data_IF_082461754065
#
_entry.id   IF_082461754065
#
_cell.length_a   1.000
_cell.length_b   1.000
_cell.length_c   1.000
_cell.angle_alpha   90.00
_cell.angle_beta   90.00
_cell.angle_gamma   90.00
#
_symmetry.space_group_name_H-M   'P 1'
#
loop_
_entity.id
_entity.type
_entity.pdbx_description
1 polymer ?
#
# COMPACT_ATOMS: atom_id res chain seq x y z
N UNK A 1 1.85 -0.94 9.49
CA UNK A 1 2.84 -1.29 8.66
C UNK A 1 3.49 -1.22 9.24
N UNK A 2 4.68 -1.70 9.43
CA UNK A 2 5.47 -1.60 10.85
C UNK A 2 7.41 -0.45 10.20
N UNK A 3 7.54 -0.07 10.50
CA UNK A 3 8.99 1.03 10.86
C UNK A 3 9.86 -0.17 11.12
N UNK A 4 10.48 -0.32 10.25
CA UNK A 4 11.97 -1.42 10.63
C UNK A 4 13.09 -0.10 10.64
N UNK A 5 13.56 -0.54 12.18
CA UNK A 5 14.42 0.20 12.79
C UNK A 5 15.56 -0.89 13.20
N UNK A 6 16.32 -0.79 12.04
CA UNK A 6 17.71 -1.70 12.50
C UNK A 6 18.90 -1.55 13.38
N UNK A 7 18.54 -2.35 14.49
CA UNK A 7 19.91 -2.13 15.96
C UNK A 7 21.08 -3.21 15.17
N UNK A 8 20.45 -4.58 14.61
CA UNK A 8 21.08 -5.15 13.88
C UNK A 8 20.84 -6.24 12.61
N UNK A 9 22.27 -6.55 12.21
CA UNK A 9 21.59 -7.29 10.51
C UNK A 9 20.69 -8.50 11.09
N UNK A 10 20.78 -9.07 12.08
CA UNK A 10 19.63 -10.32 12.30
C UNK A 10 18.48 -9.73 13.35
N UNK A 11 17.96 -8.85 13.50
CA UNK A 11 17.01 -8.57 14.53
C UNK A 11 16.33 -7.20 13.88
N UNK A 12 14.80 -7.74 13.67
CA UNK A 12 13.61 -6.72 13.14
C UNK A 12 13.11 -6.56 14.21
N UNK A 13 12.68 -4.98 14.21
CA UNK A 13 11.80 -4.17 15.09
C UNK A 13 11.05 -3.81 14.25
N UNK A 14 9.64 -4.47 14.72
CA UNK A 14 8.53 -4.01 14.56
C UNK A 14 7.34 -3.41 15.56
N UNK A 15 6.66 -2.58 14.73
CA UNK A 15 5.57 -1.66 15.94
C UNK A 15 4.26 -1.88 15.17
N UNK A 16 3.17 -2.94 16.11
CA UNK A 16 1.93 -2.61 15.21
C UNK A 16 1.32 -0.68 15.39
N UNK A 17 1.06 -0.78 14.03
CA UNK A 17 -0.03 0.46 13.47
C UNK A 17 -0.96 0.25 13.45
N UNK A 18 -1.93 -1.03 13.67
CA UNK A 18 -2.71 -1.41 13.55
C UNK A 18 -4.18 -0.19 14.09
N UNK A 19 -5.42 0.18 13.59
CA UNK A 19 -5.95 1.18 14.05
C UNK A 19 -6.52 0.56 15.43
N UNK A 20 -6.87 1.28 16.48
CA UNK A 20 -7.20 0.55 17.71
C UNK A 20 -6.46 0.50 18.56
N UNK A 21 -4.91 0.25 17.99
CA UNK A 21 -3.54 -0.18 18.83
C UNK A 21 -2.64 0.47 18.81
N UNK A 22 -2.85 1.74 18.21
CA UNK A 22 -1.88 3.16 18.98
C UNK A 22 -3.18 4.23 19.23
N UNK A 23 -2.68 4.58 20.61
CA UNK A 23 -3.57 5.68 21.41
C UNK A 23 -2.58 6.95 20.86
N UNK A 24 -3.36 8.25 21.08
CA UNK A 24 -2.67 9.77 21.07
C UNK A 24 -1.44 9.41 21.37
N UNK A 25 -0.29 9.79 20.51
CA UNK A 25 0.81 10.00 21.36
C UNK A 25 2.22 8.43 21.56
N UNK A 26 1.43 7.40 21.49
CA UNK A 26 1.71 6.20 22.27
C UNK A 26 2.36 5.25 20.89
N UNK A 27 3.07 4.81 20.51
CA UNK A 27 3.71 3.31 19.59
C UNK A 27 3.29 2.52 20.05
N UNK A 28 2.75 1.98 18.95
CA UNK A 28 1.71 0.55 19.25
C UNK A 28 2.78 -0.80 19.47
N UNK A 29 2.33 -1.66 20.04
CA UNK A 29 2.88 -3.38 20.42
C UNK A 29 4.36 -3.39 19.53
N UNK A 30 5.39 -3.92 20.24
CA UNK A 30 6.57 -3.63 19.76
C UNK A 30 6.83 -5.27 19.58
N UNK A 31 7.11 -5.91 18.36
CA UNK A 31 7.69 -6.79 17.86
C UNK A 31 9.81 -6.83 17.74
N UNK A 32 9.91 -7.92 18.85
CA UNK A 32 11.35 -7.72 18.53
C UNK A 32 11.30 -9.32 18.42
N UNK A 33 12.18 -9.44 16.90
CA UNK A 33 12.00 -10.48 16.40
C UNK A 33 13.93 -10.54 16.06
N UNK A 34 14.36 -12.22 16.30
CA UNK A 34 15.63 -12.32 15.52
C UNK A 34 15.72 -13.48 14.90
N UNK A 35 15.95 -13.77 13.09
CA UNK A 35 16.08 -15.00 12.66
C UNK A 35 16.91 -16.15 12.96
N UNK A 36 15.98 -17.59 13.09
CA UNK A 36 16.58 -18.19 13.70
C UNK A 36 16.52 -19.63 12.49
N UNK A 37 16.80 -20.11 11.58
CA UNK A 37 16.77 -20.56 10.61
C UNK A 37 15.55 -20.02 9.83
N UNK A 38 14.67 -21.04 10.07
CA UNK A 38 13.46 -20.45 9.10
C UNK A 38 12.35 -19.89 10.31
N UNK A 39 12.83 -19.60 10.99
CA UNK A 39 11.70 -18.85 11.71
C UNK A 39 12.21 -17.60 12.75
N UNK A 40 11.88 -16.78 12.94
CA UNK A 40 11.64 -15.63 13.73
C UNK A 40 11.32 -15.97 14.94
N UNK A 41 12.13 -15.49 15.74
CA UNK A 41 12.25 -16.00 17.39
C UNK A 41 11.95 -14.78 18.22
N UNK A 42 11.17 -14.20 19.49
CA UNK A 42 11.45 -13.59 20.20
C UNK A 42 10.40 -13.01 20.52
N UNK A 43 10.15 -11.75 21.38
CA UNK A 43 8.73 -11.13 22.24
C UNK A 43 7.41 -9.79 21.00
N UNK A 44 6.76 -10.17 21.60
CA UNK A 44 6.04 -9.48 21.10
C UNK A 44 4.94 -8.40 22.60
N UNK A 45 5.67 -7.46 22.85
CA UNK A 45 5.67 -6.68 24.07
C UNK A 45 6.44 -7.48 25.44
N UNK A 46 6.22 -8.32 25.80
CA UNK A 46 6.75 -9.05 26.95
C UNK A 46 5.98 -10.48 26.59
N UNK A 47 5.70 -11.17 25.79
CA UNK A 47 5.41 -12.57 25.14
C UNK A 47 6.02 -13.19 24.27
N UNK A 48 6.72 -14.29 24.59
CA UNK A 48 7.44 -15.02 23.77
C UNK A 48 6.75 -15.15 22.54
N UNK A 49 7.16 -14.83 21.33
CA UNK A 49 7.16 -15.50 19.97
C UNK A 49 7.88 -16.34 19.05
N UNK A 50 7.48 -17.21 18.62
CA UNK A 50 7.88 -17.83 17.39
C UNK A 50 7.19 -18.20 16.44
N UNK A 51 7.80 -17.23 15.14
CA UNK A 51 6.98 -17.11 13.68
C UNK A 51 7.63 -18.43 13.17
N UNK A 52 6.63 -19.44 12.47
CA UNK A 52 7.31 -20.16 11.14
C UNK A 52 7.64 -19.49 10.14
N UNK A 53 8.05 -19.62 9.42
CA UNK A 53 8.28 -19.71 8.03
C UNK A 53 7.27 -20.98 7.32
N UNK A 54 6.33 -20.77 6.82
CA UNK A 54 5.39 -21.06 6.05
C UNK A 54 5.33 -20.75 4.70
N UNK A 55 5.36 -21.64 4.16
CA UNK A 55 4.62 -21.72 2.25
C UNK A 55 3.21 -21.89 2.12
N UNK A 56 2.14 -20.60 1.96
CA UNK A 56 0.89 -20.97 1.65
C UNK A 56 0.82 -21.78 1.04
N UNK A 57 -0.18 -22.63 0.38
CA UNK A 57 -0.98 -23.54 -0.89
C UNK A 57 -0.96 -22.56 -2.01
N UNK A 58 -0.04 -23.16 -3.12
CA UNK A 58 -0.54 -22.38 -4.68
C UNK A 58 -0.11 -20.96 -3.96
N UNK A 59 0.78 -20.40 -3.14
CA UNK A 59 1.34 -19.23 -3.28
C UNK A 59 2.30 -19.14 -4.21
N UNK A 60 2.91 -18.12 -4.39
CA UNK A 60 3.78 -17.26 -5.60
C UNK A 60 5.09 -17.25 -4.32
N UNK A 61 6.61 -17.52 -4.55
CA UNK A 61 7.71 -16.56 -4.19
C UNK A 61 8.02 -15.44 -4.38
N UNK A 62 8.31 -14.75 -4.12
CA UNK A 62 8.59 -13.25 -4.19
C UNK A 62 10.03 -12.94 -3.87
N UNK A 63 10.54 -11.56 -4.58
CA UNK A 63 12.00 -11.05 -4.50
C UNK A 63 11.79 -9.76 -4.35
N UNK A 64 12.66 -8.97 -3.55
CA UNK A 64 12.23 -7.86 -3.00
C UNK A 64 13.68 -7.10 -4.29
N UNK A 65 13.11 -6.40 -4.71
CA UNK A 65 14.22 -5.48 -5.45
C UNK A 65 14.10 -3.27 -4.88
N UNK A 66 15.00 -3.13 -4.77
CA UNK A 66 15.00 -2.38 -3.76
C UNK A 66 16.12 -0.99 -4.22
N UNK A 67 15.34 0.25 -5.23
CA UNK A 67 16.43 1.40 -5.77
C UNK A 67 15.97 2.62 -4.67
N UNK A 68 17.41 3.07 -4.46
CA UNK A 68 17.24 4.92 -4.04
C UNK A 68 17.99 5.39 -4.38
N UNK A 69 17.96 6.39 -4.90
CA UNK A 69 18.42 7.57 -4.98
C UNK A 69 18.24 8.81 -4.21
N UNK A 70 19.00 10.40 -4.49
CA UNK A 70 18.83 11.82 -3.88
C UNK A 70 19.35 12.68 -4.95
N UNK A 71 18.73 13.93 -4.85
CA UNK A 71 19.58 15.14 -5.48
C UNK A 71 19.93 16.09 -4.67
N UNK A 72 20.97 16.74 -4.51
CA UNK A 72 21.08 17.88 -4.06
C UNK A 72 20.26 19.33 -4.33
N UNK A 73 19.26 20.01 -3.88
CA UNK A 73 19.15 21.00 -4.52
C UNK A 73 20.23 22.26 -4.68
N UNK A 74 21.65 22.29 -4.35
CA UNK A 74 22.51 23.18 -4.64
C UNK A 74 23.71 21.95 -4.64
N UNK A 75 24.08 20.90 -6.18
CA UNK A 75 25.18 20.32 -5.78
C UNK A 75 26.96 20.68 -5.13
N UNK A 76 27.02 22.62 -5.47
CA UNK A 76 27.76 23.44 -4.86
C UNK A 76 27.79 23.61 -3.29
N UNK A 77 26.78 23.40 -2.86
CA UNK A 77 26.51 23.97 -1.42
C UNK A 77 25.93 22.15 -0.93
N UNK A 78 26.66 22.03 -0.24
CA UNK A 78 26.10 20.53 -0.05
C UNK A 78 25.42 20.74 1.53
N UNK A 79 26.64 21.90 2.46
CA UNK A 79 25.87 22.35 3.77
C UNK A 79 24.52 22.49 3.68
N UNK A 80 23.96 22.59 2.90
CA UNK A 80 22.16 23.66 2.49
C UNK A 80 21.93 22.17 2.94
N UNK A 81 22.10 21.07 2.76
CA UNK A 81 21.07 19.47 3.76
C UNK A 81 19.92 19.47 2.97
N UNK A 82 19.88 20.22 1.62
CA UNK A 82 18.49 20.04 1.16
C UNK A 82 18.36 19.10 -0.13
N UNK A 83 17.83 18.20 -0.22
CA UNK A 83 17.78 17.10 -0.89
C UNK A 83 15.95 16.44 -1.25
N UNK A 84 16.00 16.29 -2.58
CA UNK A 84 15.24 15.16 -3.30
C UNK A 84 15.16 14.36 -2.89
N UNK A 85 14.51 13.10 -2.53
CA UNK A 85 14.69 11.51 -1.99
C UNK A 85 13.91 11.13 -2.84
N UNK A 86 14.12 9.90 -3.65
CA UNK A 86 12.78 8.85 -4.29
C UNK A 86 13.28 7.79 -3.91
N UNK A 87 13.02 6.43 -3.84
CA UNK A 87 12.84 5.19 -3.40
C UNK A 87 11.99 4.70 -4.46
N UNK A 88 12.24 3.44 -5.00
CA UNK A 88 11.18 2.23 -5.09
C UNK A 88 11.42 1.20 -4.83
N UNK A 89 10.47 0.63 -4.23
CA UNK A 89 10.48 -0.85 -3.69
C UNK A 89 9.33 -1.66 -4.70
N UNK A 90 10.28 -2.49 -4.59
CA UNK A 90 9.32 -3.79 -5.71
C UNK A 90 9.14 -5.18 -5.50
N UNK A 91 8.34 -5.70 -4.83
CA UNK A 91 8.34 -7.20 -4.81
C UNK A 91 7.73 -8.08 -6.17
N UNK A 92 8.54 -8.87 -6.68
CA UNK A 92 8.57 -9.35 -7.90
C UNK A 92 8.51 -11.16 -7.79
N UNK A 93 7.12 -11.49 -8.30
CA UNK A 93 7.02 -13.46 -8.12
C UNK A 93 8.43 -13.77 -9.19
N UNK A 94 8.66 -14.85 -8.29
CA UNK A 94 10.45 -15.33 -8.74
C UNK A 94 9.20 -17.17 -8.78
N UNK A 95 8.15 -17.51 -8.56
CA UNK A 95 7.76 -18.65 -9.08
C UNK A 95 6.52 -18.89 -9.42
N UNK A 96 5.94 -19.62 -10.37
CA UNK A 96 4.36 -20.25 -10.51
C UNK A 96 3.96 -20.02 -12.12
N UNK A 97 3.29 -20.68 -12.47
CA UNK A 97 3.08 -20.88 -14.07
C UNK A 97 3.20 -19.52 -15.24
N UNK A 98 2.34 -18.29 -14.15
CA UNK A 98 2.25 -17.25 -14.79
C UNK A 98 3.45 -16.23 -14.38
N UNK A 99 4.23 -16.76 -14.26
CA UNK A 99 5.72 -15.05 -13.87
C UNK A 99 5.76 -13.95 -14.74
N UNK A 100 6.40 -14.48 -15.53
CA UNK A 100 6.03 -13.16 -16.60
C UNK A 100 5.19 -12.16 -16.84
N UNK A 101 4.11 -12.97 -16.38
CA UNK A 101 3.10 -12.20 -16.77
C UNK A 101 2.19 -11.20 -15.27
N UNK A 102 2.63 -12.05 -14.86
CA UNK A 102 2.61 -11.56 -13.16
C UNK A 102 3.52 -10.12 -13.32
N UNK A 103 4.74 -10.66 -13.11
CA UNK A 103 6.02 -9.50 -13.53
C UNK A 103 5.58 -8.67 -13.93
N UNK A 104 4.88 -8.85 -15.25
CA UNK A 104 4.85 -7.78 -16.33
C UNK A 104 3.90 -7.16 -15.43
N UNK A 105 2.60 -7.70 -14.91
CA UNK A 105 1.33 -6.67 -14.44
C UNK A 105 1.72 -5.96 -13.17
N UNK A 106 2.63 -6.64 -12.49
CA UNK A 106 2.82 -6.12 -11.15
C UNK A 106 3.67 -4.63 -11.59
N UNK A 107 4.71 -4.43 -12.48
CA UNK A 107 5.30 -3.59 -12.93
C UNK A 107 4.49 -2.04 -13.93
N UNK A 108 3.74 -2.88 -14.05
CA UNK A 108 2.23 -2.33 -14.70
C UNK A 108 1.66 -1.12 -13.28
N UNK A 109 1.81 -1.96 -12.29
CA UNK A 109 0.68 -1.58 -11.51
C UNK A 109 1.77 -0.40 -10.67
N UNK A 110 3.01 -0.51 -10.42
CA UNK A 110 4.37 0.18 -9.78
C UNK A 110 4.10 1.48 -10.87
N UNK A 111 3.68 1.86 -12.44
CA UNK A 111 3.42 2.29 -13.38
C UNK A 111 2.47 3.93 -12.86
N UNK A 112 1.50 2.75 -12.33
CA UNK A 112 0.14 3.43 -11.92
C UNK A 112 -0.61 2.78 -13.09
N UNK A 113 -0.63 2.16 -13.81
CA UNK A 113 -1.23 1.63 -15.10
C UNK A 113 -2.43 0.84 -15.06
N UNK A 114 -3.39 1.09 -14.61
CA UNK A 114 -4.86 0.35 -14.36
C UNK A 114 -5.37 -0.11 -16.15
N UNK A 115 -4.91 -0.01 -16.92
CA UNK A 115 -6.14 -0.60 -18.16
C UNK A 115 -4.71 -1.82 -18.62
N UNK A 116 -3.95 -2.17 -18.24
CA UNK A 116 -2.97 -2.85 -19.41
C UNK A 116 -3.00 -2.47 -21.09
N UNK A 117 -3.81 -1.29 -20.77
CA UNK A 117 -3.15 -0.76 -22.48
C UNK A 117 -1.50 -0.15 -23.04
N UNK A 118 -0.71 -0.64 -21.99
CA UNK A 118 0.66 -0.02 -22.60
C UNK A 118 1.66 -1.35 -22.07
N UNK A 119 2.68 -1.56 -23.10
CA UNK A 119 3.46 -2.88 -22.47
C UNK A 119 4.38 -2.45 -21.08
N UNK A 120 4.19 -3.44 -20.13
CA UNK A 120 5.33 -3.14 -19.03
C UNK A 120 6.43 -2.87 -19.63
N UNK A 121 7.13 -2.35 -19.22
CA UNK A 121 8.64 -1.23 -19.10
C UNK A 121 9.53 -2.47 -18.07
N UNK A 122 10.80 -2.25 -18.29
CA UNK A 122 11.68 -3.33 -17.91
C UNK A 122 11.96 -2.56 -16.05
N UNK A 123 11.75 -3.25 -15.29
CA UNK A 123 12.24 -2.69 -13.22
C UNK A 123 13.29 -1.36 -13.64
N UNK A 124 14.44 -1.52 -14.67
CA UNK A 124 15.25 -0.68 -14.27
C UNK A 124 14.75 0.59 -15.30
N UNK A 125 14.19 0.48 -15.94
CA UNK A 125 13.84 1.54 -17.01
C UNK A 125 12.53 2.35 -16.29
N UNK A 126 11.56 1.72 -15.67
CA UNK A 126 10.87 2.78 -15.22
C UNK A 126 11.08 2.86 -13.72
N UNK A 127 12.50 2.27 -12.97
CA UNK A 127 13.12 3.57 -11.94
C UNK A 127 13.84 4.50 -12.62
N UNK A 128 14.47 4.24 -13.67
CA UNK A 128 14.97 5.26 -14.28
C UNK A 128 14.32 6.80 -14.91
N UNK A 129 12.99 6.15 -15.40
CA UNK A 129 12.22 7.32 -16.02
C UNK A 129 11.49 7.93 -14.58
N UNK A 130 11.47 7.19 -13.53
CA UNK A 130 10.78 7.96 -11.73
C UNK A 130 11.98 9.06 -11.64
N UNK A 131 13.18 8.01 -11.59
CA UNK A 131 14.27 8.96 -10.85
C UNK A 131 14.72 10.09 -11.58
N UNK A 132 14.51 10.05 -13.01
CA UNK A 132 14.90 11.20 -13.58
C UNK A 132 13.95 12.66 -13.79
N UNK A 133 12.53 12.27 -14.06
CA UNK A 133 11.47 13.26 -13.76
C UNK A 133 11.95 13.83 -12.29
N UNK A 134 11.56 12.97 -11.37
CA UNK A 134 11.88 13.64 -9.66
C UNK A 134 12.83 14.40 -9.88
N UNK A 135 14.08 13.97 -10.07
CA UNK A 135 15.38 15.31 -10.31
C UNK A 135 14.76 16.03 -10.96
N UNK A 136 14.29 16.39 -12.35
CA UNK A 136 14.03 17.52 -12.76
C UNK A 136 13.08 18.14 -11.77
N UNK A 137 12.15 17.38 -11.77
CA UNK A 137 11.21 18.50 -11.05
C UNK A 137 11.30 19.11 -10.08
N UNK A 138 11.99 18.46 -9.39
CA UNK A 138 12.52 18.89 -7.90
C UNK A 138 13.63 20.08 -7.58
N UNK A 139 14.25 19.85 -8.92
CA UNK A 139 14.86 21.24 -9.25
C UNK A 139 15.04 22.52 -10.24
N UNK A 140 13.49 22.17 -11.19
CA UNK A 140 13.22 23.50 -11.31
C UNK A 140 12.11 24.03 -10.40
N UNK A 141 11.58 23.44 -9.43
CA UNK A 141 10.42 24.19 -8.29
C UNK A 141 11.74 24.46 -7.31
N UNK A 142 12.63 23.88 -6.53
CA UNK A 142 13.58 24.36 -5.90
C UNK A 142 14.57 25.54 -5.90
N UNK A 143 14.84 25.50 -7.22
CA UNK A 143 15.92 26.40 -7.71
C UNK A 143 15.30 27.81 -7.74
N UNK A 144 14.26 27.92 -7.97
CA UNK A 144 14.12 29.73 -8.22
C UNK A 144 13.53 30.11 -6.71
N UNK A 145 13.42 29.34 -5.95
CA UNK A 145 12.45 28.98 -4.52
C UNK A 145 14.01 29.65 -3.01
N UNK A 146 15.23 29.22 -4.17
CA UNK A 146 16.63 29.18 -3.68
C UNK A 146 17.06 30.67 -4.00
N UNK A 147 16.85 31.19 -5.43
CA UNK A 147 17.67 32.07 -5.47
C UNK A 147 16.51 33.56 -5.23
N UNK A 148 15.71 33.21 -5.02
CA UNK A 148 14.59 34.53 -4.55
C UNK A 148 15.05 34.71 -2.72
N UNK A 149 15.77 33.17 -2.24
CA UNK A 149 15.61 33.41 -0.89
C UNK A 149 16.93 34.46 -0.38
N UNK A 150 18.15 34.29 -1.68
CA UNK A 150 19.16 35.03 -1.13
C UNK A 150 19.34 36.34 -1.49
N UNK A 151 18.26 36.77 -1.82
CA UNK A 151 18.42 38.44 -1.36
C UNK A 151 17.89 39.09 -0.45
N UNK A 152 17.04 37.91 0.70
CA UNK A 152 16.93 38.34 1.77
C UNK A 152 17.83 37.52 2.96
N UNK A 153 19.01 38.62 3.93
CA UNK A 153 19.98 38.41 4.77
C UNK A 153 19.31 37.35 5.67
N UNK A 154 18.25 36.80 6.03
CA UNK A 154 17.27 36.57 6.86
C UNK A 154 17.03 35.02 6.79
N UNK A 155 16.67 34.93 5.66
CA UNK A 155 16.08 33.40 4.91
C UNK A 155 16.82 32.33 4.90
N UNK A 156 16.33 31.82 6.04
CA UNK A 156 17.07 30.06 5.97
C UNK A 156 16.26 29.14 5.04
N UNK A 157 16.71 28.09 4.04
CA UNK A 157 16.02 27.48 3.34
C UNK A 157 15.20 26.61 4.45
N UNK A 158 13.68 26.52 4.00
CA UNK A 158 12.99 25.82 5.30
C UNK A 158 13.35 24.20 4.78
N UNK A 159 13.56 23.50 5.70
CA UNK A 159 13.01 21.45 5.65
C UNK A 159 12.05 21.32 4.70
N UNK A 160 11.33 22.01 4.24
CA UNK A 160 9.95 22.42 3.59
C UNK A 160 10.36 21.98 1.91
N UNK A 161 11.76 22.12 1.93
CA UNK A 161 12.31 21.78 0.38
C UNK A 161 13.26 20.60 0.60
N UNK A 162 13.67 19.94 1.41
CA UNK A 162 13.38 18.07 1.13
C UNK A 162 12.12 17.93 0.79
N UNK A 163 12.28 17.27 -0.47
CA UNK A 163 11.08 16.49 -1.34
C UNK A 163 11.08 15.06 -1.12
N UNK A 164 10.39 14.24 -1.19
CA UNK A 164 10.53 12.76 -1.26
C UNK A 164 9.33 12.13 -2.14
N UNK A 165 9.55 11.30 -2.98
CA UNK A 165 8.86 10.29 -3.44
C UNK A 165 9.36 9.08 -2.96
N UNK A 166 8.06 8.20 -2.71
CA UNK A 166 8.51 6.93 -2.64
C UNK A 166 7.26 6.14 -3.16
N UNK A 167 7.45 5.02 -3.99
CA UNK A 167 6.97 4.05 -4.77
C UNK A 167 6.97 2.87 -4.24
N UNK A 168 5.82 1.82 -3.74
CA UNK A 168 6.61 0.92 -3.05
C UNK A 168 5.59 0.17 -3.45
N UNK A 169 5.40 -1.71 -3.54
CA UNK A 169 4.70 -2.51 -3.34
C UNK A 169 4.50 -3.83 -1.78
N UNK A 170 3.86 -4.00 -2.04
CA UNK A 170 3.51 -5.36 -0.79
C UNK A 170 2.55 -5.86 -0.63
N UNK A 171 2.46 -7.58 -0.23
CA UNK A 171 1.54 -8.44 -0.38
C UNK A 171 0.32 -8.12 0.81
N UNK A 172 -0.46 -8.23 0.24
CA UNK A 172 -1.71 -8.54 0.86
C UNK A 172 -2.42 -9.70 1.21
N UNK A 173 -2.37 -10.21 -0.30
CA UNK A 173 -2.38 -11.94 -0.15
C UNK A 173 -2.00 -12.61 -0.88
N UNK A 174 -1.35 -13.75 -0.54
CA UNK A 174 -0.87 -14.56 -1.11
C UNK A 174 -0.42 -16.22 -0.90
N UNK A 175 -2.02 -16.95 -1.68
CA UNK A 175 -2.37 -18.40 -1.21
C UNK A 175 -3.29 -18.67 -1.98
N UNK A 176 -3.63 -19.80 -1.91
CA UNK A 176 -4.59 -20.21 -3.18
C UNK A 176 -4.95 -19.92 -4.20
N UNK A 177 -4.06 -19.41 -5.36
CA UNK A 177 -3.81 -18.95 -6.45
C UNK A 177 -4.32 -17.99 -6.80
N UNK A 178 -4.50 -16.97 -5.69
CA UNK A 178 -4.37 -15.76 -5.82
C UNK A 178 -3.30 -14.93 -5.11
N UNK A 179 -2.92 -13.50 -6.05
CA UNK A 179 -2.12 -12.92 -5.41
C UNK A 179 -2.74 -11.71 -5.03
N UNK A 180 -2.57 -10.90 -4.08
CA UNK A 180 -3.37 -9.64 -3.76
C UNK A 180 -2.04 -8.28 -3.49
N UNK A 181 -2.37 -7.45 -4.37
CA UNK A 181 -1.01 -6.58 -4.17
C UNK A 181 -1.46 -4.65 -4.18
N UNK A 182 -0.84 -4.69 -3.21
CA UNK A 182 -0.95 -2.81 -2.43
C UNK A 182 0.41 -2.37 -3.94
N UNK A 183 0.03 -1.51 -4.42
CA UNK A 183 0.58 -0.46 -4.87
C UNK A 183 0.59 1.14 -3.98
N UNK A 184 1.51 1.33 -3.06
CA UNK A 184 1.98 2.21 -2.17
C UNK A 184 2.48 3.53 -3.00
N UNK A 185 1.75 4.48 -2.85
CA UNK A 185 2.77 5.75 -3.42
C UNK A 185 2.85 7.28 -2.50
N UNK A 186 3.91 8.16 -2.31
CA UNK A 186 3.87 8.57 -1.31
C UNK A 186 4.52 9.72 -2.49
N UNK A 187 4.18 11.34 -1.88
CA UNK A 187 4.88 12.44 -2.37
C UNK A 187 4.78 13.89 -1.25
N UNK A 188 5.85 14.09 -0.71
CA UNK A 188 6.27 15.31 -0.28
C UNK A 188 7.02 16.33 -1.29
N UNK A 189 6.68 17.41 -1.76
CA UNK A 189 6.82 18.25 -1.82
C UNK A 189 6.75 20.02 -1.72
N UNK A 190 6.89 19.72 -0.36
CA UNK A 190 6.42 21.09 0.23
C UNK A 190 5.46 21.01 1.06
N UNK A 191 4.75 22.05 2.00
CA UNK A 191 4.14 22.36 2.95
C UNK A 191 3.89 21.59 4.08
N UNK A 192 2.14 21.64 4.57
CA UNK A 192 2.34 20.95 6.02
C UNK A 192 2.14 19.31 6.61
N UNK A 193 1.91 18.53 4.96
CA UNK A 193 2.18 16.75 4.87
C UNK A 193 2.14 16.49 3.82
N UNK A 194 3.17 15.16 3.44
CA UNK A 194 2.60 14.67 2.12
C UNK A 194 1.45 13.95 1.73
N UNK A 195 1.21 13.62 0.47
CA UNK A 195 0.16 12.83 0.04
C UNK A 195 0.56 11.76 -0.25
N UNK A 196 -0.31 10.52 0.33
CA UNK A 196 0.14 9.17 -0.64
C UNK A 196 -1.25 8.57 -0.36
N UNK A 197 -1.15 7.45 -1.48
CA UNK A 197 -2.60 7.15 -2.02
C UNK A 197 -2.45 4.77 -2.20
N UNK A 198 -2.91 4.73 -1.84
CA UNK A 198 -2.74 2.99 -2.07
C UNK A 198 -3.70 2.23 -3.02
N UNK A 199 -3.04 1.95 -4.16
CA UNK A 199 -4.12 1.07 -5.09
C UNK A 199 -3.76 -0.04 -4.96
N UNK A 200 -4.72 -0.83 -5.20
CA UNK A 200 -4.50 -2.25 -5.35
C UNK A 200 -5.17 -2.99 -5.83
N UNK A 201 -4.93 -4.16 -6.46
CA UNK A 201 -4.93 -5.62 -7.08
C UNK A 201 -4.58 -6.71 -7.01
N UNK A 202 -5.89 -7.43 -7.49
CA UNK A 202 -5.65 -8.80 -6.95
C UNK A 202 -5.33 -9.81 -8.35
N UNK A 203 -4.88 -10.84 -8.58
CA UNK A 203 -4.12 -11.95 -9.76
C UNK A 203 -4.34 -13.44 -9.49
N UNK A 204 -5.14 -13.74 -10.48
CA UNK A 204 -4.90 -15.46 -10.63
C UNK A 204 -3.62 -15.79 -10.91
N UNK A 205 -2.85 -16.07 -10.08
CA UNK A 205 -1.50 -16.76 -10.10
C UNK A 205 -0.88 -17.71 -11.46
N UNK A 206 -2.18 -18.24 -11.87
CA UNK A 206 -2.02 -20.06 -12.64
C UNK A 206 -2.32 -19.20 -14.06
N UNK A 207 -2.57 -17.92 -14.45
CA UNK A 207 -2.93 -16.95 -15.68
C UNK A 207 -2.10 -15.93 -15.70
N UNK A 208 -1.87 -14.87 -14.44
CA UNK A 208 -1.38 -13.82 -14.41
C UNK A 208 -1.94 -12.81 -14.52
N UNK A 209 -3.60 -13.28 -15.00
CA UNK A 209 -4.27 -12.01 -14.95
C UNK A 209 -4.94 -11.43 -14.22
N UNK A 210 -5.07 -9.81 -14.06
CA UNK A 210 -5.94 -9.06 -13.21
C UNK A 210 -7.21 -9.20 -12.72
N UNK A 211 -7.64 -9.06 -11.78
CA UNK A 211 -9.07 -9.61 -11.76
C UNK A 211 -9.58 -7.65 -11.23
N UNK A 212 -10.01 -7.23 -12.06
CA UNK A 212 -10.37 -6.13 -11.89
C UNK A 212 -12.25 -5.96 -11.46
N UNK A 213 -12.65 -4.79 -11.15
CA UNK A 213 -13.87 -4.94 -10.15
C UNK A 213 -14.77 -5.11 -11.36
N UNK A 214 -14.75 -5.09 -12.50
CA UNK A 214 -15.81 -6.37 -13.45
C UNK A 214 -15.73 -7.64 -13.53
N UNK A 215 -14.01 -8.18 -12.99
CA UNK A 215 -13.99 -9.86 -13.06
C UNK A 215 -14.46 -10.17 -11.58
N UNK A 216 -15.20 -9.23 -10.82
CA UNK A 216 -14.99 -9.44 -9.47
C UNK A 216 -16.90 -9.34 -9.40
N UNK A 217 -17.26 -8.56 -9.78
CA UNK A 217 -18.59 -8.34 -9.40
C UNK A 217 -19.39 -8.07 -10.48
N UNK A 218 -20.71 -8.39 -10.46
CA UNK A 218 -21.95 -8.43 -11.47
C UNK A 218 -22.13 -7.11 -12.02
N UNK A 219 -22.33 -6.86 -13.24
CA UNK A 219 -22.77 -5.55 -13.79
C UNK A 219 -24.13 -5.08 -12.53
N UNK A 220 -24.46 -4.11 -12.52
CA UNK A 220 -25.40 -3.40 -11.95
C UNK A 220 -25.42 -3.53 -10.61
N UNK A 221 -24.48 -4.28 -9.81
CA UNK A 221 -24.29 -4.50 -8.11
C UNK A 221 -24.09 -3.22 -7.88
N UNK A 222 -23.74 -2.21 -7.82
CA UNK A 222 -23.12 -0.93 -6.93
C UNK A 222 -24.58 -0.91 -5.96
N UNK A 223 -25.31 -0.36 -6.19
CA UNK A 223 -26.39 -0.11 -5.02
C UNK A 223 -26.66 -0.93 -3.93
N UNK A 224 -26.50 -2.44 -4.56
CA UNK A 224 -26.13 -3.39 -3.37
C UNK A 224 -25.10 -3.56 -2.35
N UNK A 225 -23.98 -3.65 -3.26
CA UNK A 225 -22.18 -2.91 -2.64
C UNK A 225 -22.53 -1.98 -1.60
N UNK A 226 -22.77 -0.88 -2.04
CA UNK A 226 -22.90 0.56 -1.58
C UNK A 226 -23.76 0.06 0.19
N UNK A 227 -24.73 -0.75 -0.37
CA UNK A 227 -25.87 -0.97 1.20
C UNK A 227 -24.81 -1.95 1.97
N UNK A 228 -24.08 -2.50 1.14
CA UNK A 228 -23.34 -3.94 2.15
C UNK A 228 -21.96 -3.58 2.73
N UNK A 229 -21.54 -2.40 2.35
CA UNK A 229 -20.68 -1.65 2.39
C UNK A 229 -20.78 -0.64 3.63
N UNK A 230 -21.73 0.38 3.64
CA UNK A 230 -22.14 0.43 4.49
C UNK A 230 -22.86 -0.33 5.87
N UNK A 231 -23.17 -1.61 5.84
CA UNK A 231 -22.95 -2.47 6.81
C UNK A 231 -21.97 -2.40 7.26
N UNK A 232 -20.38 -2.90 6.88
CA UNK A 232 -19.47 -3.63 7.44
C UNK A 232 -17.92 -2.23 7.65
N UNK A 233 -18.58 -1.15 7.27
CA UNK A 233 -17.87 -0.09 7.31
C UNK A 233 -18.31 0.47 8.87
N UNK A 234 -19.19 0.30 9.17
CA UNK A 234 -19.46 0.52 10.85
C UNK A 234 -18.51 0.20 11.80
N UNK A 235 -18.37 -1.25 11.97
CA UNK A 235 -17.88 -1.58 13.04
C UNK A 235 -15.72 -1.62 12.33
N UNK A 236 -15.39 -1.21 11.51
CA UNK A 236 -14.40 -0.68 11.18
C UNK A 236 -14.01 0.81 11.03
N UNK A 237 -15.08 1.33 11.55
CA UNK A 237 -15.10 2.89 11.37
C UNK A 237 -15.33 3.16 13.07
N UNK A 238 -14.79 2.06 14.11
CA UNK A 238 -15.84 2.04 15.13
C UNK A 238 -16.97 2.58 15.90
N UNK A 239 -18.03 2.84 14.52
CA UNK A 239 -19.18 3.06 14.88
C UNK A 239 -20.43 1.84 15.32
N UNK A 240 -21.45 1.81 15.65
CA UNK A 240 -22.57 0.96 16.27
C UNK A 240 -23.03 1.04 15.36
N UNK A 241 -24.10 0.11 15.40
CA UNK A 241 -25.07 -0.50 13.97
C UNK A 241 -26.02 0.96 13.73
N UNK A 242 -26.30 1.41 14.41
CA UNK A 242 -27.43 3.30 14.99
C UNK A 242 -26.60 4.02 14.57
N UNK A 243 -25.17 4.29 14.71
CA UNK A 243 -24.80 5.74 14.32
C UNK A 243 -24.83 6.03 13.10
N UNK A 244 -25.08 7.22 12.57
CA UNK A 244 -24.55 7.37 11.23
C UNK A 244 -23.62 7.45 10.57
N UNK A 245 -23.12 6.79 9.29
CA UNK A 245 -21.49 7.59 8.64
C UNK A 245 -21.07 8.46 8.72
N UNK A 246 -21.80 9.44 9.10
CA UNK A 246 -21.58 10.95 8.65
C UNK A 246 -20.94 11.39 10.54
N UNK A 247 -20.85 10.74 11.39
CA UNK A 247 -19.58 10.89 12.12
C UNK A 247 -18.28 10.43 11.80
N UNK A 248 -17.89 9.80 11.10
CA UNK A 248 -16.53 9.32 10.73
C UNK A 248 -16.53 9.96 9.29
N UNK A 249 -17.56 10.02 8.73
CA UNK A 249 -17.03 10.00 7.00
C UNK A 249 -18.08 11.65 6.51
N UNK A 250 -17.04 12.02 5.28
CA UNK A 250 -17.88 13.53 5.07
C UNK A 250 -19.51 13.17 4.78
N UNK A 251 -20.31 12.03 4.18
CA UNK A 251 -21.59 11.35 3.97
C UNK A 251 -22.04 10.86 4.59
N UNK A 252 -23.26 10.79 4.53
CA UNK A 252 -24.02 9.35 5.58
C UNK A 252 -24.23 8.28 4.42
N UNK A 253 -23.58 7.80 3.53
CA UNK A 253 -23.59 6.69 2.54
C UNK A 253 -22.03 6.36 1.80
N UNK A 254 -21.84 5.06 1.51
CA UNK A 254 -20.32 4.91 1.33
C UNK A 254 -20.45 4.76 -0.09
N UNK A 255 -19.83 5.85 -1.41
CA UNK A 255 -19.78 4.88 -2.09
C UNK A 255 -18.64 3.94 -2.81
N UNK A 256 -19.37 2.92 -3.98
CA UNK A 256 -18.27 1.91 -4.02
C UNK A 256 -17.14 2.57 -4.60
N UNK A 257 -16.09 2.18 -4.12
CA UNK A 257 -14.40 2.02 -4.75
C UNK A 257 -14.58 0.87 -5.91
N UNK A 258 -13.86 0.79 -7.07
CA UNK A 258 -13.26 0.14 -8.09
C UNK A 258 -11.70 -0.23 -7.17
N UNK A 259 -11.22 0.33 -6.31
CA UNK A 259 -10.09 0.38 -5.40
C UNK A 259 -10.28 -1.36 -4.70
N UNK A 260 -10.41 -2.40 -4.48
CA UNK A 260 -10.57 -3.22 -4.00
C UNK A 260 -9.83 -4.57 -4.53
N UNK A 261 -9.72 -5.73 -3.74
CA UNK A 261 -8.91 -6.82 -3.37
C UNK A 261 -9.25 -7.74 -2.94
N UNK A 262 -9.03 -8.88 -3.08
CA UNK A 262 -9.23 -10.44 -2.58
C UNK A 262 -8.75 -10.87 -1.74
N UNK A 263 -8.95 -11.83 -0.69
CA UNK A 263 -8.44 -12.51 -0.24
C UNK A 263 -9.13 -14.13 -0.11
N UNK A 264 -8.81 -15.00 0.87
CA UNK A 264 -9.68 -16.05 1.15
C UNK A 264 -11.05 -16.32 1.48
N UNK A 265 -10.93 -15.38 3.03
CA UNK A 265 -12.17 -15.20 3.13
C UNK A 265 -13.02 -13.89 2.67
N UNK A 266 -12.88 -12.83 2.09
CA UNK A 266 -14.01 -12.00 1.38
C UNK A 266 -13.37 -10.77 0.69
N UNK A 267 -13.46 -9.61 0.21
CA UNK A 267 -13.08 -8.14 -0.33
C UNK A 267 -12.47 -7.45 0.74
N UNK A 268 -11.81 -6.28 0.11
CA UNK A 268 -11.36 -5.54 1.08
C UNK A 268 -11.19 -4.21 -0.04
N UNK A 269 -12.19 -3.07 0.42
CA UNK A 269 -11.99 -2.11 -0.45
C UNK A 269 -11.38 -0.92 0.46
N UNK A 270 -10.63 -0.33 -0.63
CA UNK A 270 -9.82 0.56 0.15
C UNK A 270 -10.19 1.95 -0.81
N UNK A 271 -10.32 3.16 -0.04
CA UNK A 271 -10.65 4.82 0.59
C UNK A 271 -9.23 4.88 0.69
N UNK A 272 -8.51 5.85 -0.10
CA UNK A 272 -7.62 7.25 0.02
C UNK A 272 -7.64 7.91 0.68
N UNK A 273 -6.78 8.68 1.22
CA UNK A 273 -6.79 10.22 2.32
C UNK A 273 -8.19 11.12 1.46
N UNK A 274 -8.70 11.44 1.97
CA UNK A 274 -9.90 12.59 1.55
C UNK A 274 -10.91 11.76 0.57
N UNK A 275 -10.65 10.70 0.27
CA UNK A 275 -12.07 9.81 -0.29
C UNK A 275 -13.38 10.22 0.08
N UNK A 276 -13.19 9.46 1.54
CA UNK A 276 -14.79 9.49 2.02
C UNK A 276 -14.62 10.29 3.80
N UNK A 277 -13.39 10.20 3.90
CA UNK A 277 -13.25 11.64 5.40
C UNK A 277 -12.40 12.10 5.36
N UNK A 278 -12.01 12.75 6.23
CA UNK A 278 -10.49 13.73 6.41
C UNK A 278 -9.24 13.37 6.30
N UNK A 279 -8.40 13.74 5.84
CA UNK A 279 -6.71 13.30 5.78
C UNK A 279 -6.36 12.41 7.21
N UNK A 280 -6.68 13.19 8.55
CA UNK A 280 -6.54 12.60 9.94
C UNK A 280 -6.77 11.21 9.89
N UNK A 281 -8.36 10.56 9.23
CA UNK A 281 -8.55 9.21 9.49
C UNK A 281 -7.83 8.31 8.28
N UNK A 282 -6.73 9.23 7.82
CA UNK A 282 -6.27 8.21 7.10
C UNK A 282 -6.50 7.24 5.59
N UNK A 283 -6.43 6.44 5.52
CA UNK A 283 -6.53 5.27 4.08
C UNK A 283 -7.71 4.16 5.35
N UNK A 284 -8.83 4.19 4.65
CA UNK A 284 -9.97 3.64 4.78
C UNK A 284 -10.37 2.19 4.45
N UNK A 285 -10.07 0.96 5.03
CA UNK A 285 -10.13 -0.46 4.39
C UNK A 285 -11.52 -1.28 4.64
N UNK A 286 -12.13 -1.24 4.07
CA UNK A 286 -13.37 -2.13 4.68
C UNK A 286 -13.35 -3.25 4.11
N UNK A 287 -13.13 -4.73 4.94
CA UNK A 287 -13.16 -6.27 4.89
C UNK A 287 -14.75 -6.73 4.49
N UNK A 288 -15.39 -6.88 3.58
CA UNK A 288 -16.58 -7.70 3.26
C UNK A 288 -16.33 -9.30 3.26
N UNK A 289 -16.75 -9.78 3.74
CA UNK A 289 -16.69 -11.57 3.29
C UNK A 289 -17.50 -12.29 2.53
N UNK A 290 -16.98 -13.16 1.87
CA UNK A 290 -18.03 -13.65 1.20
C UNK A 290 -19.04 -14.25 0.77
N UNK A 291 -19.43 -14.70 2.08
CA UNK A 291 -21.02 -14.98 2.61
C UNK A 291 -22.03 -13.47 2.40
N UNK A 292 -21.53 -12.38 2.96
CA UNK A 292 -22.13 -11.58 2.20
C UNK A 292 -22.31 -10.76 0.86
N UNK A 293 -21.29 -11.27 0.16
CA UNK A 293 -20.91 -10.75 -1.11
C UNK A 293 -21.29 -11.65 -2.48
N UNK A 294 -21.87 -12.75 -1.69
CA UNK A 294 -21.75 -14.11 -3.01
C UNK A 294 -22.61 -14.16 -3.93
N UNK A 295 -23.92 -13.27 -3.87
CA UNK A 295 -25.21 -12.87 -4.92
C UNK A 295 -24.65 -11.34 -5.45
N UNK A 296 -23.56 -11.22 -5.43
CA UNK A 296 -23.10 -9.87 -6.08
C UNK A 296 -21.49 -10.21 -7.28
N UNK A 297 -21.17 -11.34 -6.91
CA UNK A 297 -20.09 -11.97 -7.48
C UNK A 297 -20.31 -12.35 -8.79
N UNK A 298 -19.50 -12.30 -10.07
CA UNK A 298 -19.40 -13.11 -10.87
C UNK A 298 -19.14 -14.80 -10.68
N UNK A 299 -19.57 -15.34 -11.71
CA UNK A 299 -19.66 -16.77 -11.52
C UNK A 299 -18.26 -17.61 -11.23
N UNK A 300 -17.30 -16.75 -11.87
CA UNK A 300 -16.02 -17.05 -12.40
C UNK A 300 -14.90 -16.10 -11.30
N UNK A 301 -15.34 -15.65 -10.23
CA UNK A 301 -14.35 -15.06 -9.23
C UNK A 301 -13.40 -16.54 -8.11
N UNK A 302 -12.17 -16.68 -8.82
CA UNK A 302 -11.88 -18.13 -8.24
C UNK A 302 -11.53 -18.39 -6.61
N UNK A 303 -12.29 -17.56 -6.21
CA UNK A 303 -12.59 -17.65 -4.49
C UNK A 303 -14.14 -17.97 -4.05
N UNK A 304 -13.98 -18.85 -3.05
CA UNK A 304 -15.41 -19.58 -2.27
C UNK A 304 -15.53 -20.80 -2.71
N UNK A 305 -14.62 -22.00 -3.32
CA UNK A 305 -15.68 -22.90 -2.99
C UNK A 305 -14.14 -23.29 -1.50
N UNK A 306 -13.40 -23.18 -0.47
CA UNK A 306 -13.33 -23.76 0.46
C UNK A 306 -14.22 -23.71 1.27
N UNK A 307 -15.16 -25.02 2.00
CA UNK A 307 -15.87 -24.85 2.89
C UNK A 307 -15.29 -24.69 4.17
N UNK A 308 -15.89 -23.28 4.96
CA UNK A 308 -15.32 -23.06 5.99
C UNK A 308 -15.20 -23.97 7.25
N UNK A 309 -14.24 -25.04 6.94
CA UNK A 309 -14.42 -25.97 8.34
C UNK A 309 -13.71 -24.99 9.25
N UNK A 310 -15.30 -25.18 10.25
CA UNK A 310 -15.52 -24.37 11.71
C UNK A 310 -14.38 -25.42 12.66
N UNK A 311 -13.43 -24.92 12.95
CA UNK A 311 -13.01 -25.82 14.37
C UNK A 311 -13.02 -24.60 15.09
#
# INVERSE_FOLDING_TARGET
MGNQSASTPDSLLLHDTSPGKVGEGSVGPRWLLRRQGNNLVGTLGNQPLVLRLVQPPASVSLVAHSFVDSVAARPAHPQDSLFGRIRLLALLPTSGPATPQLTAAVVRGLRGDTTDAKPAPALAALWEQQRSSFFKDYQEDVTPLLAAAADTASYRPAATLNYEAETSTYVLWNADNLLSVGFFNYSYSGGAHGNYATSVCSYDTRTGRALRFADIFRPGSELQLEKVLGKYARPALGLTAAEPLSQALFTNSLPVTHNVYLTSGGAVFVYGPYGIASYAQGEIRIFVPFTALRPLLQPSVPVGGGEVVRK
#
